data_IF_152070880541
#
_entry.id   IF_152070880541
#
_cell.length_a   1.000
_cell.length_b   1.000
_cell.length_c   1.000
_cell.angle_alpha   90.00
_cell.angle_beta   90.00
_cell.angle_gamma   90.00
#
_symmetry.space_group_name_H-M   'P 1'
#
loop_
_entity.id
_entity.type
_entity.pdbx_description
1 polymer ?
#
# COMPACT_ATOMS: atom_id res chain seq x y z
N UNK A 1 -32.40 -25.70 -26.90
CA UNK A 1 -31.57 -25.30 -27.93
C UNK A 1 -31.36 -23.68 -27.73
N UNK A 2 -32.72 -22.89 -26.60
CA UNK A 2 -32.61 -21.47 -25.74
C UNK A 2 -31.52 -21.88 -24.68
N UNK A 3 -31.73 -22.61 -24.24
CA UNK A 3 -31.35 -22.76 -22.50
C UNK A 3 -29.52 -22.97 -22.69
N UNK A 4 -28.96 -23.32 -23.97
CA UNK A 4 -27.96 -23.77 -24.41
C UNK A 4 -26.97 -23.02 -24.43
N UNK A 5 -27.49 -21.92 -25.23
CA UNK A 5 -27.09 -20.65 -25.49
C UNK A 5 -26.99 -19.61 -24.21
N UNK A 6 -27.40 -19.90 -23.37
CA UNK A 6 -27.64 -18.69 -22.25
C UNK A 6 -26.69 -19.52 -21.40
N UNK A 7 -26.08 -20.90 -21.35
CA UNK A 7 -25.35 -21.43 -20.57
C UNK A 7 -23.73 -21.26 -21.14
N UNK A 8 -23.64 -20.79 -22.58
CA UNK A 8 -22.52 -20.55 -23.30
C UNK A 8 -22.10 -19.78 -22.68
N UNK A 9 -23.14 -18.34 -22.99
CA UNK A 9 -22.44 -17.46 -22.90
C UNK A 9 -22.20 -17.15 -20.96
N UNK A 10 -23.06 -17.41 -20.48
CA UNK A 10 -22.78 -17.46 -19.00
C UNK A 10 -21.29 -18.41 -18.95
N UNK A 11 -20.95 -19.33 -19.41
CA UNK A 11 -19.70 -20.21 -19.12
C UNK A 11 -18.67 -19.23 -19.43
N UNK A 12 -18.63 -18.47 -20.76
CA UNK A 12 -17.84 -17.42 -21.54
C UNK A 12 -17.45 -16.40 -20.74
N UNK A 13 -18.77 -15.49 -19.57
CA UNK A 13 -18.60 -14.57 -19.32
C UNK A 13 -17.88 -14.97 -18.15
N UNK A 14 -17.97 -16.19 -17.40
CA UNK A 14 -16.79 -16.77 -15.66
C UNK A 14 -15.68 -16.84 -16.47
N UNK A 15 -15.40 -17.42 -17.71
CA UNK A 15 -13.89 -17.51 -18.00
C UNK A 15 -13.39 -16.68 -18.42
N UNK A 16 -13.86 -15.33 -18.41
CA UNK A 16 -13.19 -13.96 -18.79
C UNK A 16 -13.17 -12.86 -17.37
N UNK A 17 -14.74 -13.25 -16.23
CA UNK A 17 -14.99 -12.42 -15.23
C UNK A 17 -14.81 -13.61 -14.16
N UNK A 18 -13.44 -13.47 -13.26
CA UNK A 18 -13.72 -14.05 -12.18
C UNK A 18 -14.77 -13.52 -11.54
N UNK A 19 -15.13 -14.67 -9.78
CA UNK A 19 -16.48 -14.03 -9.45
C UNK A 19 -15.52 -13.21 -8.18
N UNK A 20 -14.20 -13.62 -7.92
CA UNK A 20 -13.65 -12.24 -7.04
C UNK A 20 -13.19 -11.32 -7.47
N UNK A 21 -13.37 -11.03 -8.59
CA UNK A 21 -12.33 -10.15 -9.72
C UNK A 21 -12.49 -8.53 -8.79
N UNK A 22 -13.94 -8.06 -8.40
CA UNK A 22 -14.35 -6.86 -7.77
C UNK A 22 -13.49 -6.47 -6.52
N UNK A 23 -13.22 -7.90 -6.07
CA UNK A 23 -12.46 -7.38 -4.95
C UNK A 23 -10.28 -7.17 -5.19
N UNK A 24 -10.44 -8.12 -6.42
CA UNK A 24 -9.30 -7.78 -6.54
C UNK A 24 -8.71 -6.56 -7.18
N UNK A 25 -9.59 -6.35 -8.17
CA UNK A 25 -9.57 -4.73 -8.84
C UNK A 25 -9.97 -3.39 -7.89
N UNK A 26 -10.48 -3.49 -6.63
CA UNK A 26 -10.52 -2.35 -5.82
C UNK A 26 -9.69 -2.87 -4.67
N UNK A 27 -8.95 -3.81 -4.62
CA UNK A 27 -7.58 -3.75 -3.44
C UNK A 27 -6.36 -3.04 -4.53
N UNK A 28 -6.28 -3.92 -5.87
CA UNK A 28 -5.52 -2.90 -6.68
C UNK A 28 -5.50 -1.22 -6.80
N UNK A 29 -7.02 -0.86 -6.88
CA UNK A 29 -7.19 0.46 -6.85
C UNK A 29 -6.72 1.22 -5.72
N UNK A 30 -7.07 0.52 -4.41
CA UNK A 30 -6.47 1.23 -3.56
C UNK A 30 -4.63 1.15 -3.33
N UNK A 31 -4.37 0.17 -3.49
CA UNK A 31 -2.86 0.30 -3.49
C UNK A 31 -2.26 1.30 -4.36
N UNK A 32 -2.67 1.65 -5.66
CA UNK A 32 -2.45 1.90 -6.86
C UNK A 32 -2.45 3.59 -7.16
N UNK A 33 -4.07 3.87 -6.30
CA UNK A 33 -4.49 5.06 -6.49
C UNK A 33 -4.90 6.04 -5.13
N UNK A 34 -5.20 5.23 -4.42
CA UNK A 34 -6.22 5.74 -3.58
C UNK A 34 -5.55 5.89 -2.29
N UNK A 35 -4.34 5.07 -1.69
CA UNK A 35 -3.85 5.25 -0.96
C UNK A 35 -2.77 6.62 -1.12
N UNK A 36 -2.19 6.67 -2.55
CA UNK A 36 -1.45 8.14 -2.68
C UNK A 36 -2.65 9.47 -2.12
N UNK A 37 -3.94 9.15 -2.48
CA UNK A 37 -4.59 10.03 -2.46
C UNK A 37 -5.14 10.35 -0.65
N UNK A 38 -5.28 9.74 -0.13
CA UNK A 38 -5.16 9.57 1.28
C UNK A 38 -3.91 10.20 1.62
N UNK A 39 -2.45 10.11 1.61
CA UNK A 39 -1.81 11.06 2.07
C UNK A 39 -1.84 12.41 1.28
N UNK A 40 -1.84 12.53 0.04
CA UNK A 40 -2.12 13.86 -0.74
C UNK A 40 -3.40 15.00 0.16
N UNK A 41 -4.48 14.11 0.86
CA UNK A 41 -4.97 14.88 1.71
C UNK A 41 -4.62 15.27 2.68
N UNK A 42 -3.63 14.81 3.75
CA UNK A 42 -2.79 14.75 4.86
C UNK A 42 -1.83 15.30 4.58
N UNK A 43 -1.71 15.48 3.36
CA UNK A 43 0.23 16.55 2.65
C UNK A 43 0.72 17.07 4.65
N UNK A 44 0.44 17.98 4.87
CA UNK A 44 1.25 18.84 5.17
C UNK A 44 0.30 18.49 6.99
N UNK A 45 1.88 18.17 8.02
CA UNK A 45 1.31 17.92 9.44
C UNK A 45 2.45 19.20 9.88
N UNK A 46 1.25 19.58 11.04
CA UNK A 46 2.19 20.89 12.08
C UNK A 46 1.71 20.77 13.34
N UNK A 47 3.08 20.31 13.70
CA UNK A 47 3.34 20.16 15.43
C UNK A 47 3.46 21.23 16.11
N UNK A 48 2.63 20.69 17.42
CA UNK A 48 1.90 21.60 18.06
C UNK A 48 3.13 22.43 18.77
N UNK A 49 4.85 22.12 18.61
CA UNK A 49 5.59 22.87 19.55
C UNK A 49 6.35 22.94 18.60
N UNK A 50 6.77 24.22 18.06
CA UNK A 50 7.42 25.16 17.05
C UNK A 50 8.77 25.69 18.18
N UNK A 51 9.76 25.12 17.77
CA UNK A 51 11.22 26.04 18.29
C UNK A 51 10.89 27.49 18.26
N UNK A 52 11.42 27.80 19.34
CA UNK A 52 11.54 29.66 19.70
C UNK A 52 11.85 30.88 18.62
N UNK A 53 12.95 30.08 17.45
CA UNK A 53 13.52 30.51 16.55
C UNK A 53 12.86 30.13 14.76
N UNK A 54 11.75 29.78 15.38
CA UNK A 54 11.19 29.20 13.73
C UNK A 54 9.69 30.24 13.79
N UNK A 55 9.09 30.51 12.22
CA UNK A 55 7.86 30.99 12.66
C UNK A 55 6.90 29.98 11.75
N UNK A 56 7.32 29.27 10.95
CA UNK A 56 6.49 27.80 10.75
C UNK A 56 7.27 26.51 10.14
N UNK A 57 6.99 25.55 11.03
CA UNK A 57 7.41 24.36 10.97
C UNK A 57 6.17 23.19 10.02
N UNK A 58 6.72 22.71 9.15
CA UNK A 58 5.64 21.73 8.41
C UNK A 58 6.55 20.46 8.24
N UNK A 59 5.63 19.04 8.44
CA UNK A 59 6.12 18.19 7.85
C UNK A 59 5.25 17.51 7.03
N UNK A 60 5.82 17.71 5.74
CA UNK A 60 5.20 17.04 4.28
C UNK A 60 5.49 15.71 4.38
N UNK A 61 4.13 14.80 4.27
CA UNK A 61 4.14 13.79 3.40
C UNK A 61 4.09 13.57 1.62
N UNK A 62 4.83 13.31 1.06
CA UNK A 62 4.95 12.75 -0.21
C UNK A 62 4.63 11.63 -1.18
N UNK A 63 5.57 11.02 -1.21
CA UNK A 63 5.23 9.89 -2.26
C UNK A 63 4.89 8.56 -1.38
N UNK A 64 4.11 7.85 -1.53
CA UNK A 64 4.24 6.57 -0.73
C UNK A 64 3.66 5.35 -1.71
N UNK A 65 4.02 4.36 -1.17
CA UNK A 65 4.62 3.05 -2.08
C UNK A 65 4.61 1.42 -1.00
N UNK A 66 4.13 0.65 -1.86
CA UNK A 66 3.81 -0.99 -0.89
C UNK A 66 5.33 -1.45 -1.78
N UNK A 67 5.97 -2.33 -1.23
CA UNK A 67 6.61 -3.16 -1.77
C UNK A 67 6.47 -4.71 -1.85
N UNK A 68 7.06 -5.58 -2.03
CA UNK A 68 6.41 -7.02 -2.48
C UNK A 68 6.37 -7.12 -0.85
N UNK A 69 5.43 -8.58 -0.32
CA UNK A 69 5.70 -9.00 0.48
C UNK A 69 6.65 -9.64 1.57
N UNK A 70 7.17 -9.01 2.44
CA UNK A 70 8.68 -9.58 2.58
C UNK A 70 8.21 -10.06 4.73
N UNK A 71 9.32 -10.63 5.18
CA UNK A 71 9.55 -10.78 6.29
C UNK A 71 10.85 -10.47 7.12
N UNK A 72 11.02 -10.43 7.89
CA UNK A 72 12.11 -9.98 8.58
C UNK A 72 12.47 -11.14 9.58
N UNK A 73 13.69 -11.98 9.54
CA UNK A 73 14.06 -12.98 10.41
C UNK A 73 14.58 -12.32 11.81
N UNK A 74 14.74 -13.84 12.91
CA UNK A 74 15.38 -12.85 14.26
C UNK A 74 17.14 -12.87 14.15
N UNK A 75 17.86 -13.01 12.96
CA UNK A 75 19.04 -12.37 12.15
C UNK A 75 18.94 -10.84 11.58
N UNK A 76 17.63 -10.43 11.62
CA UNK A 76 17.57 -9.01 11.20
C UNK A 76 17.12 -9.18 9.81
N UNK A 77 17.34 -10.12 8.86
CA UNK A 77 17.67 -10.30 7.45
C UNK A 77 16.24 -10.16 6.91
N UNK A 78 16.23 -9.88 6.07
CA UNK A 78 14.50 -9.44 4.67
C UNK A 78 14.93 -9.85 4.20
N UNK A 79 13.65 -10.98 3.82
CA UNK A 79 13.51 -11.99 2.18
C UNK A 79 12.23 -12.02 1.96
N UNK A 80 12.18 -12.41 0.95
CA UNK A 80 10.73 -12.40 0.04
C UNK A 80 9.83 -13.30 1.07
N UNK A 81 8.52 -12.91 1.63
CA UNK A 81 7.65 -14.15 1.55
C UNK A 81 6.85 -14.67 1.06
N UNK A 82 6.31 -15.99 0.95
CA UNK A 82 5.82 -16.73 0.11
C UNK A 82 4.09 -17.24 0.94
N UNK A 83 2.75 -17.09 0.31
CA UNK A 83 1.80 -17.16 0.60
C UNK A 83 1.88 -18.33 1.29
N UNK A 84 2.12 -19.57 0.95
CA UNK A 84 2.09 -20.88 1.65
C UNK A 84 3.29 -20.96 2.80
N UNK A 85 4.22 -19.96 2.86
CA UNK A 85 5.09 -20.06 3.99
C UNK A 85 4.76 -19.66 4.97
N UNK A 86 3.85 -18.61 4.63
CA UNK A 86 2.99 -17.53 5.55
C UNK A 86 2.13 -18.08 6.42
N UNK A 87 0.95 -19.19 5.80
CA UNK A 87 0.17 -20.02 6.31
C UNK A 87 0.46 -21.36 6.32
N UNK A 88 1.75 -21.52 7.06
CA UNK A 88 1.90 -22.71 7.39
C UNK A 88 3.32 -22.63 8.65
N UNK A 89 3.47 -21.21 8.76
CA UNK A 89 3.99 -20.48 9.64
C UNK A 89 2.92 -19.89 10.72
N UNK A 90 2.13 -19.79 10.08
CA UNK A 90 0.88 -18.72 10.78
C UNK A 90 1.26 -17.34 11.40
N UNK A 91 1.97 -16.89 10.28
CA UNK A 91 2.34 -15.40 9.96
C UNK A 91 1.23 -14.64 8.62
N UNK A 92 1.49 -13.30 9.27
CA UNK A 92 0.61 -12.50 8.13
C UNK A 92 1.84 -12.20 6.88
N UNK A 93 0.73 -12.43 5.54
CA UNK A 93 1.49 -12.25 4.23
C UNK A 93 1.62 -10.49 4.24
N UNK A 94 2.13 -10.08 4.50
CA UNK A 94 2.06 -8.35 4.24
C UNK A 94 3.63 -8.02 3.88
N UNK A 95 3.41 -6.90 3.32
CA UNK A 95 4.27 -5.94 2.52
C UNK A 95 4.72 -4.39 3.18
N UNK A 96 6.00 -4.06 3.89
CA UNK A 96 6.48 -2.89 3.68
C UNK A 96 5.86 -2.01 3.40
N UNK A 97 5.28 -0.49 3.63
CA UNK A 97 4.83 0.76 3.11
C UNK A 97 6.30 1.87 3.56
N UNK A 98 6.33 2.61 2.59
CA UNK A 98 7.47 3.59 2.43
C UNK A 98 6.79 4.68 1.92
N UNK A 99 7.56 5.90 2.74
CA UNK A 99 6.77 6.85 2.91
C UNK A 99 7.92 7.92 2.27
N UNK A 100 7.90 8.89 1.36
CA UNK A 100 8.99 10.18 1.39
C UNK A 100 8.25 11.35 2.41
N UNK A 101 9.04 11.68 3.24
CA UNK A 101 8.81 12.74 4.21
C UNK A 101 9.68 13.57 4.30
N UNK A 102 9.30 15.04 4.30
CA UNK A 102 10.61 16.18 4.43
C UNK A 102 10.03 17.16 5.26
N UNK A 103 11.10 17.90 5.63
CA UNK A 103 10.62 19.29 6.32
C UNK A 103 10.79 20.16 6.19
N UNK A 104 9.94 21.39 6.63
CA UNK A 104 9.89 22.95 5.70
C UNK A 104 10.22 23.89 6.78
N UNK A 105 10.96 24.11 6.94
CA UNK A 105 11.43 25.16 7.74
C UNK A 105 11.18 26.76 6.88
N UNK A 106 9.93 27.70 7.16
CA UNK A 106 9.03 29.11 6.77
C UNK A 106 9.35 28.71 5.56
N UNK A 107 8.71 27.39 4.87
CA UNK A 107 8.41 27.29 3.60
C UNK A 107 9.57 27.10 2.64
N UNK A 108 11.09 26.91 3.29
CA UNK A 108 12.04 25.95 2.69
C UNK A 108 11.96 24.28 3.10
N UNK A 109 12.41 23.49 1.94
CA UNK A 109 12.77 22.24 2.73
C UNK A 109 13.98 22.50 2.97
N UNK A 110 14.38 21.76 3.93
CA UNK A 110 15.56 21.16 4.66
C UNK A 110 15.83 19.79 4.56
N UNK A 111 14.96 18.95 5.01
CA UNK A 111 15.74 17.58 5.09
C UNK A 111 14.71 16.54 4.22
N UNK A 112 15.11 15.70 3.71
CA UNK A 112 14.18 14.95 2.97
C UNK A 112 14.49 13.29 2.93
N UNK A 113 13.71 12.74 3.68
CA UNK A 113 14.26 11.10 3.89
C UNK A 113 13.12 10.31 3.82
N UNK A 114 13.74 8.68 3.02
CA UNK A 114 12.47 7.68 2.73
C UNK A 114 12.56 7.06 4.12
N UNK A 115 11.33 6.26 4.73
CA UNK A 115 11.77 5.31 5.66
C UNK A 115 10.03 4.62 5.49
N UNK A 116 10.33 3.65 6.27
CA UNK A 116 9.42 2.56 6.10
C UNK A 116 7.88 3.20 7.15
N UNK A 117 6.69 3.26 7.21
CA UNK A 117 5.82 3.61 8.09
C UNK A 117 5.15 2.36 8.51
N UNK A 118 5.01 1.02 7.74
CA UNK A 118 4.71 0.26 8.36
C UNK A 118 4.46 -1.02 7.54
N UNK A 119 3.46 -1.97 7.78
CA UNK A 119 3.21 -2.87 7.18
C UNK A 119 1.38 -3.07 6.57
N UNK A 120 1.29 -3.58 4.96
CA UNK A 120 -0.08 -3.71 4.69
C UNK A 120 -0.34 -5.08 4.31
N UNK A 121 -0.69 -5.90 5.00
CA UNK A 121 -1.57 -7.56 4.73
C UNK A 121 -1.47 -7.33 2.57
N UNK A 122 -1.24 -8.21 2.30
CA UNK A 122 -1.09 -8.10 0.71
C UNK A 122 -2.75 -9.54 0.43
N UNK A 123 -3.35 -8.82 -0.44
CA UNK A 123 -4.58 -9.64 -1.08
C UNK A 123 -3.44 -10.89 -2.15
N UNK A 124 -4.10 -12.15 -1.85
CA UNK A 124 -3.57 -13.27 -2.89
C UNK A 124 -4.28 -13.15 -4.27
N UNK A 125 -2.89 -12.63 -5.40
CA UNK A 125 -3.70 -12.39 -6.49
C UNK A 125 -3.75 -10.99 -7.12
N UNK A 126 -3.78 -10.31 -6.07
CA UNK A 126 -3.57 -8.65 -6.66
C UNK A 126 -1.79 -8.71 -7.37
N UNK A 127 -1.84 -7.55 -7.86
CA UNK A 127 -0.49 -7.14 -8.51
C UNK A 127 0.32 -6.80 -7.74
#
# INVERSE_FOLDING_TARGET
>A
MSDDRAKLLLAKFFDSNSMVRSNIESFNAFIKRELQEIVDENKNIEPTIIPTNVDKFVIRLDKIWVTKPEITEADGSRRVLYPNEARLRKISYASPVYMEISAHINDVQRESFQTQIGTIPIMLKSD
#
